data_IF_895333198137
#
_entry.id   IF_895333198137
#
_cell.length_a   1.000
_cell.length_b   1.000
_cell.length_c   1.000
_cell.angle_alpha   90.00
_cell.angle_beta   90.00
_cell.angle_gamma   90.00
#
_symmetry.space_group_name_H-M   'P 1'
#
loop_
_entity.id
_entity.type
_entity.pdbx_description
1 polymer ?
#
# COMPACT_ATOMS: atom_id res chain seq x y z
N UNK A 1 26.81 -3.77 -3.32
CA UNK A 1 25.69 -2.76 -3.00
C UNK A 1 25.64 -2.16 -1.48
N UNK A 2 24.70 -1.03 -1.75
CA UNK A 2 24.66 -0.23 -0.58
C UNK A 2 23.23 -0.74 0.19
N UNK A 3 23.05 -1.03 1.15
CA UNK A 3 21.71 -1.76 1.89
C UNK A 3 20.83 -0.62 1.77
N UNK A 4 19.36 -0.97 2.21
CA UNK A 4 18.26 -0.58 1.83
C UNK A 4 18.16 0.32 3.19
N UNK A 5 17.55 1.11 3.54
CA UNK A 5 17.50 1.33 5.22
C UNK A 5 16.50 2.14 5.34
N UNK A 6 15.48 2.14 6.01
CA UNK A 6 14.15 3.11 6.10
C UNK A 6 13.22 2.63 7.06
N UNK A 7 12.23 3.23 7.76
CA UNK A 7 11.27 2.86 9.15
C UNK A 7 10.23 1.93 7.72
N UNK A 8 9.88 0.85 8.82
CA UNK A 8 9.24 0.00 8.06
C UNK A 8 7.50 -0.11 8.81
N UNK A 9 6.55 -0.24 8.19
CA UNK A 9 5.08 -0.17 8.19
C UNK A 9 5.09 -1.67 7.74
N UNK A 10 4.49 -2.64 9.02
CA UNK A 10 3.97 -4.17 9.07
C UNK A 10 2.55 -4.06 8.97
N UNK A 11 2.33 -5.10 7.84
CA UNK A 11 0.96 -5.62 7.82
C UNK A 11 0.87 -7.06 8.23
N UNK A 12 -0.30 -7.49 7.92
CA UNK A 12 -0.58 -8.83 8.06
C UNK A 12 -0.40 -9.29 6.95
N UNK A 13 -0.89 -10.84 7.13
CA UNK A 13 -1.11 -12.06 6.09
C UNK A 13 -2.40 -11.14 5.09
N UNK A 14 -2.75 -11.41 3.82
CA UNK A 14 -3.76 -11.89 3.02
C UNK A 14 -4.32 -10.21 2.79
N UNK A 15 -3.31 -9.71 2.65
CA UNK A 15 -3.92 -7.56 1.93
C UNK A 15 -3.69 -7.83 0.60
N UNK A 16 -4.73 -7.64 0.03
CA UNK A 16 -5.39 -8.26 -0.99
C UNK A 16 -5.35 -6.52 -1.72
N UNK A 17 -5.64 -6.59 -3.42
CA UNK A 17 -5.62 -5.33 -4.33
C UNK A 17 -6.88 -4.56 -4.19
N UNK A 18 -7.76 -4.94 -3.52
CA UNK A 18 -9.14 -4.04 -3.17
C UNK A 18 -8.73 -3.11 -2.00
N UNK A 19 -7.92 -3.71 -0.87
CA UNK A 19 -7.30 -2.91 0.28
C UNK A 19 -6.15 -2.03 0.12
N UNK A 20 -5.12 -2.49 -0.83
CA UNK A 20 -4.00 -1.75 -1.67
C UNK A 20 -4.67 -0.68 -1.93
N UNK A 21 -5.62 0.00 -3.30
CA UNK A 21 -6.57 0.80 -3.56
C UNK A 21 -7.87 0.58 -3.66
N UNK A 22 -8.58 1.02 -3.00
CA UNK A 22 -10.18 0.99 -2.86
C UNK A 22 -10.58 1.61 -3.82
N UNK A 23 -11.56 0.50 -4.01
CA UNK A 23 -12.57 1.15 -5.43
C UNK A 23 -13.12 2.27 -5.21
N UNK A 24 -13.14 2.69 -4.44
CA UNK A 24 -13.85 3.93 -4.47
C UNK A 24 -13.03 5.17 -5.13
N UNK A 25 -11.85 4.85 -5.55
CA UNK A 25 -11.00 5.85 -6.25
C UNK A 25 -10.80 5.60 -7.79
N UNK A 26 -10.85 4.22 -8.16
CA UNK A 26 -10.70 3.83 -9.56
C UNK A 26 -10.68 4.53 -10.58
N UNK A 27 -11.24 4.96 -10.37
CA UNK A 27 -11.89 6.21 -11.64
C UNK A 27 -10.55 7.89 -11.70
N UNK A 28 -10.57 8.04 -10.24
CA UNK A 28 -9.09 8.94 -10.01
C UNK A 28 -8.22 9.35 -10.74
N UNK A 29 -6.96 10.37 -11.02
CA UNK A 29 -5.77 9.85 -11.03
C UNK A 29 -4.98 8.92 -10.30
N UNK A 30 -3.79 8.56 -11.11
CA UNK A 30 -2.77 8.30 -10.67
C UNK A 30 -2.51 8.75 -9.19
N UNK A 31 -1.99 9.62 -8.99
CA UNK A 31 -1.61 10.75 -8.07
C UNK A 31 -2.78 10.96 -6.68
N UNK A 32 -3.70 10.44 -6.84
CA UNK A 32 -4.67 10.58 -6.22
C UNK A 32 -4.81 9.25 -5.20
N UNK A 33 -5.08 8.18 -6.48
CA UNK A 33 -5.45 6.88 -5.38
C UNK A 33 -4.16 5.98 -4.68
N UNK A 34 -3.19 7.01 -4.64
CA UNK A 34 -1.60 6.85 -4.14
C UNK A 34 -2.05 7.86 -3.22
N UNK A 35 -2.95 8.69 -2.43
CA UNK A 35 -3.14 9.18 -1.10
C UNK A 35 -4.27 8.54 -0.42
N UNK A 36 -4.82 6.97 -1.21
CA UNK A 36 -5.67 6.21 -0.23
C UNK A 36 -4.91 5.04 -0.62
N UNK A 37 -3.71 4.88 -0.76
CA UNK A 37 -2.90 3.34 -0.58
C UNK A 37 -3.13 3.04 0.85
N UNK A 38 -3.45 1.70 0.73
CA UNK A 38 -3.43 0.90 2.35
C UNK A 38 -4.38 1.64 3.07
N UNK A 39 -4.99 2.77 3.45
CA UNK A 39 -5.70 3.60 4.02
C UNK A 39 -6.96 2.71 4.94
N UNK A 40 -7.74 1.61 4.36
CA UNK A 40 -8.49 0.57 4.26
C UNK A 40 -7.86 -0.15 5.82
N UNK A 41 -6.38 -0.35 5.65
CA UNK A 41 -5.96 -1.14 6.44
C UNK A 41 -5.28 -0.04 7.73
N UNK A 42 -4.61 0.15 7.09
CA UNK A 42 -4.40 1.93 8.11
C UNK A 42 -4.25 3.01 8.27
N UNK A 43 -5.37 3.89 8.46
CA UNK A 43 -5.58 5.00 7.60
C UNK A 43 -4.84 6.14 8.04
N UNK A 44 -4.09 5.73 8.95
CA UNK A 44 -2.78 6.98 9.23
C UNK A 44 -1.85 6.55 8.21
N UNK A 45 -1.03 5.58 7.54
CA UNK A 45 -0.39 5.07 6.63
C UNK A 45 0.04 6.07 5.40
N UNK A 46 -1.29 6.74 4.84
CA UNK A 46 -0.96 7.32 3.79
C UNK A 46 -0.23 9.28 4.20
N UNK A 47 -0.75 9.23 5.60
CA UNK A 47 -0.47 10.49 5.62
C UNK A 47 0.97 10.29 6.82
N UNK A 48 1.13 9.26 6.77
CA UNK A 48 2.61 9.15 7.76
C UNK A 48 3.89 8.48 6.73
N UNK A 49 3.51 7.77 5.74
CA UNK A 49 4.25 7.46 4.48
C UNK A 49 5.58 7.82 4.06
N UNK A 50 6.59 7.97 3.80
CA UNK A 50 7.81 9.34 3.32
C UNK A 50 8.68 8.02 2.37
N UNK A 51 9.36 8.86 1.37
CA UNK A 51 10.20 8.14 0.49
C UNK A 51 11.26 7.52 1.38
N UNK A 52 11.49 6.61 0.92
CA UNK A 52 12.43 5.59 1.62
C UNK A 52 12.33 4.49 2.58
N UNK A 53 10.78 4.72 3.25
CA UNK A 53 9.76 3.98 3.94
C UNK A 53 9.95 2.54 3.16
N UNK A 54 9.43 1.32 3.88
CA UNK A 54 9.44 0.08 3.95
C UNK A 54 8.14 -0.36 4.30
N UNK A 55 7.47 -1.11 2.85
CA UNK A 55 6.38 -2.20 3.48
C UNK A 55 6.97 -3.44 3.78
N UNK A 56 5.97 -4.15 5.16
CA UNK A 56 6.56 -5.32 5.02
C UNK A 56 5.36 -6.26 5.40
N UNK A 57 4.79 -7.30 4.69
CA UNK A 57 3.87 -7.94 5.08
C UNK A 57 3.82 -9.42 5.13
N UNK A 58 2.71 -10.36 5.58
CA UNK A 58 3.02 -11.80 5.80
C UNK A 58 2.85 -11.91 4.82
N UNK A 59 2.14 -13.23 4.36
CA UNK A 59 2.20 -13.84 3.52
C UNK A 59 0.99 -13.51 2.50
N UNK A 60 1.33 -13.67 1.31
CA UNK A 60 -0.02 -13.26 0.04
C UNK A 60 -0.51 -12.08 -0.20
N UNK A 61 0.71 -11.16 -0.20
CA UNK A 61 0.55 -9.38 -0.37
C UNK A 61 0.50 -9.36 -1.40
N UNK A 62 -0.34 -8.83 -1.73
CA UNK A 62 -1.15 -8.46 -3.58
C UNK A 62 -1.83 -9.25 -3.97
N UNK A 63 -2.50 -10.30 -3.07
CA UNK A 63 -3.66 -11.29 -3.40
C UNK A 63 -4.84 -10.79 -4.37
N UNK A 64 -5.75 -11.55 -5.12
CA UNK A 64 -6.90 -10.67 -5.80
C UNK A 64 -7.26 -10.35 -6.96
N UNK A 65 -7.49 -9.68 -7.75
CA UNK A 65 -8.10 -9.09 -9.31
C UNK A 65 -6.23 -8.48 -9.39
N UNK A 66 -6.16 -8.89 -11.01
CA UNK A 66 -5.17 -8.13 -11.70
C UNK A 66 -4.59 -7.05 -11.60
N UNK A 67 -4.69 -6.12 -11.35
CA UNK A 67 -4.45 -4.35 -11.45
C UNK A 67 -2.89 -3.78 -11.10
N UNK A 68 -3.00 -2.70 -12.14
CA UNK A 68 -1.61 -2.32 -12.01
C UNK A 68 -1.46 -0.75 -11.57
N UNK A 69 -2.62 -0.04 -11.14
CA UNK A 69 -2.25 0.77 -10.15
C UNK A 69 -2.08 0.86 -8.94
#
# INVERSE_FOLDING_TARGET
MKPISGRAFVFGDDINTDVMAPGLYFKAPMAEMARHCLEAVNPDFPRQVQPGDLIVAGRNFGIGSAREQ
#
